data_IF_945795063404
#
_entry.id   IF_945795063404
#
_cell.length_a   1.000
_cell.length_b   1.000
_cell.length_c   1.000
_cell.angle_alpha   90.00
_cell.angle_beta   90.00
_cell.angle_gamma   90.00
#
_symmetry.space_group_name_H-M   'P 1'
#
loop_
_entity.id
_entity.type
_entity.pdbx_description
1 polymer ?
#
# COMPACT_ATOMS: atom_id res chain seq x y z
N UNK A 1 -58.96 -2.88 2.05
CA UNK A 1 -58.11 -2.04 2.81
C UNK A 1 -56.65 -2.73 1.73
N UNK A 2 -56.42 -2.18 0.86
CA UNK A 2 -54.69 -2.64 -0.09
C UNK A 2 -53.66 -1.91 0.74
N UNK A 3 -52.76 -2.93 1.51
CA UNK A 3 -51.51 -2.74 1.80
C UNK A 3 -50.35 -2.18 0.92
N UNK A 4 -49.45 -1.68 1.12
CA UNK A 4 -48.37 -0.98 -0.04
C UNK A 4 -47.10 -2.01 1.01
N UNK A 5 -46.57 -2.35 0.34
CA UNK A 5 -45.18 -3.13 0.94
C UNK A 5 -44.11 -2.22 0.30
N UNK A 6 -43.40 -1.33 0.98
CA UNK A 6 -42.28 -0.31 0.66
C UNK A 6 -40.98 -1.21 0.77
N UNK A 7 -40.63 -1.72 -0.05
CA UNK A 7 -39.11 -2.48 0.02
C UNK A 7 -38.04 -1.76 0.64
N UNK A 8 -37.35 -2.59 0.78
CA UNK A 8 -35.99 -1.98 2.20
C UNK A 8 -35.14 -1.50 1.10
N UNK A 9 -34.58 0.08 1.60
CA UNK A 9 -33.31 0.39 0.61
C UNK A 9 -32.11 -0.49 0.91
N UNK A 10 -31.44 -0.37 -0.41
CA UNK A 10 -30.36 -0.78 -0.11
C UNK A 10 -29.17 -0.05 0.36
N UNK A 11 -28.64 -0.10 1.30
CA UNK A 11 -27.62 0.78 1.87
C UNK A 11 -26.15 -0.05 1.24
N UNK A 12 -25.43 1.12 0.47
CA UNK A 12 -24.35 0.91 -0.35
C UNK A 12 -23.09 1.29 0.49
N UNK A 13 -22.52 0.72 1.08
CA UNK A 13 -20.75 0.52 1.77
C UNK A 13 -20.41 1.11 0.65
N UNK A 14 -19.97 2.53 0.79
CA UNK A 14 -18.78 3.37 -0.07
C UNK A 14 -17.89 2.71 1.13
N UNK A 15 -16.97 2.27 0.62
CA UNK A 15 -15.87 1.56 1.63
C UNK A 15 -14.75 3.10 0.61
N UNK A 16 -14.37 3.92 1.89
CA UNK A 16 -14.11 5.39 1.79
C UNK A 16 -12.77 4.53 1.36
N UNK A 17 -11.92 4.22 0.79
CA UNK A 17 -10.57 4.27 0.34
C UNK A 17 -9.53 5.67 0.25
N UNK A 18 -9.29 5.69 1.89
CA UNK A 18 -8.96 7.16 2.53
C UNK A 18 -7.62 7.11 1.66
N UNK A 19 -7.41 7.68 0.54
CA UNK A 19 -5.86 7.87 -0.27
C UNK A 19 -4.70 8.52 1.03
N UNK A 20 -4.95 8.01 1.80
CA UNK A 20 -3.54 8.32 2.62
C UNK A 20 -2.33 8.09 1.73
N UNK A 21 -1.00 8.61 1.78
CA UNK A 21 -0.12 7.96 1.85
C UNK A 21 0.51 7.12 2.81
N UNK A 22 0.63 5.67 1.98
CA UNK A 22 1.10 4.77 2.75
C UNK A 22 2.49 4.86 4.04
N UNK A 23 2.47 4.26 5.58
CA UNK A 23 3.07 5.25 6.20
C UNK A 23 4.05 3.85 6.10
N UNK A 24 5.45 4.11 6.67
CA UNK A 24 6.74 3.18 6.92
C UNK A 24 6.52 2.90 7.89
N UNK A 25 6.67 1.59 8.14
CA UNK A 25 6.86 1.10 9.51
C UNK A 25 8.20 0.15 9.95
N UNK A 26 8.25 -0.20 11.29
CA UNK A 26 9.87 -1.17 11.41
C UNK A 26 9.00 -2.70 11.64
N UNK A 27 10.13 -3.59 11.74
CA UNK A 27 9.63 -4.92 11.30
C UNK A 27 8.61 -5.32 12.90
N UNK A 28 9.11 -4.50 14.27
CA UNK A 28 8.03 -4.76 15.36
C UNK A 28 6.83 -4.20 15.27
N UNK A 29 7.00 -2.63 14.49
CA UNK A 29 5.37 -2.39 13.92
C UNK A 29 4.34 -3.38 13.12
N UNK A 30 5.12 -3.84 12.25
CA UNK A 30 5.03 -5.16 11.27
C UNK A 30 4.04 -6.48 11.64
N UNK A 31 4.67 -6.89 12.60
CA UNK A 31 4.17 -7.74 13.85
C UNK A 31 2.75 -7.80 14.24
N UNK A 32 2.44 -6.61 14.42
CA UNK A 32 0.89 -6.50 14.91
C UNK A 32 0.11 -6.13 13.83
N UNK A 33 0.19 -5.99 12.72
CA UNK A 33 -0.22 -5.80 10.97
C UNK A 33 -0.50 -6.84 10.57
N UNK A 34 -1.68 -6.66 9.71
CA UNK A 34 -1.51 -7.96 8.89
C UNK A 34 -1.51 -7.50 7.78
N UNK A 35 -0.28 -8.46 7.07
CA UNK A 35 0.12 -8.34 6.33
C UNK A 35 -0.46 -9.26 4.45
N UNK A 36 -0.66 -7.86 3.68
CA UNK A 36 -1.46 -7.89 2.57
C UNK A 36 -0.72 -8.45 1.23
N UNK A 37 0.18 -7.99 1.39
CA UNK A 37 1.15 -8.66 0.03
C UNK A 37 2.93 -8.19 0.27
N UNK A 38 3.02 -7.74 -1.01
CA UNK A 38 4.72 -7.57 -1.37
C UNK A 38 4.37 -6.24 -2.45
N UNK A 39 5.59 -5.35 -2.43
CA UNK A 39 5.51 -4.19 -3.86
C UNK A 39 7.27 -4.64 -4.06
N UNK A 40 7.32 -4.50 -5.44
CA UNK A 40 8.72 -4.24 -5.39
C UNK A 40 8.88 -3.45 -6.46
N UNK A 41 9.98 -2.24 -6.53
CA UNK A 41 10.07 -1.14 -7.37
C UNK A 41 11.44 -0.95 -8.20
N UNK A 42 11.70 -0.62 -9.51
CA UNK A 42 13.03 -0.54 -10.07
C UNK A 42 12.91 1.00 -10.19
N UNK A 43 14.09 2.15 -9.94
CA UNK A 43 13.78 3.31 -10.20
C UNK A 43 15.44 3.59 -10.80
N UNK A 44 15.44 3.28 -12.31
CA UNK A 44 16.62 3.96 -13.21
C UNK A 44 16.79 5.30 -12.59
N UNK A 45 18.33 5.39 -12.35
CA UNK A 45 18.73 6.86 -11.91
C UNK A 45 17.70 7.44 -10.53
N UNK A 46 17.33 6.47 -9.85
CA UNK A 46 16.52 7.03 -8.90
C UNK A 46 17.45 7.46 -7.33
N UNK A 47 16.86 8.49 -6.80
CA UNK A 47 17.59 8.42 -5.05
C UNK A 47 16.60 7.69 -4.35
N UNK A 48 17.21 7.02 -2.88
CA UNK A 48 16.52 6.84 -1.65
C UNK A 48 15.17 7.08 -2.10
N UNK A 49 14.88 8.53 -1.43
CA UNK A 49 13.61 9.50 -1.51
C UNK A 49 12.59 9.19 -2.23
N UNK A 50 12.88 9.03 -4.05
CA UNK A 50 11.94 8.46 -4.16
C UNK A 50 11.91 7.21 -4.67
N UNK A 51 12.72 6.19 -3.93
CA UNK A 51 12.22 5.14 -3.78
C UNK A 51 11.41 4.54 -2.34
N UNK A 52 11.68 5.08 -1.65
CA UNK A 52 10.20 5.38 -0.36
C UNK A 52 9.16 6.03 -1.13
N UNK A 53 9.18 7.30 -1.73
CA UNK A 53 7.71 7.36 -2.07
C UNK A 53 6.95 6.67 -3.20
N UNK A 54 7.95 6.14 -3.48
CA UNK A 54 7.40 5.22 -5.19
C UNK A 54 6.86 4.37 -4.56
N UNK A 55 6.68 3.74 -2.96
CA UNK A 55 6.76 2.59 -2.29
C UNK A 55 6.03 2.65 -2.03
N UNK A 56 5.94 3.90 -0.70
CA UNK A 56 4.40 4.53 -0.56
C UNK A 56 3.13 4.61 -0.93
N UNK A 57 3.56 5.29 -2.43
CA UNK A 57 2.29 5.42 -3.40
C UNK A 57 1.37 3.92 -4.29
N UNK A 58 2.76 3.05 -3.76
CA UNK A 58 2.58 1.47 -4.85
C UNK A 58 1.85 1.00 -3.26
N UNK A 59 2.02 1.03 -2.35
CA UNK A 59 1.72 0.34 -1.18
C UNK A 59 0.07 0.74 -1.22
N UNK A 60 -0.12 2.41 -1.18
CA UNK A 60 -1.57 2.60 -1.12
C UNK A 60 -2.71 2.29 -2.19
N UNK A 61 -1.86 2.04 -3.53
CA UNK A 61 -2.64 1.83 -4.58
C UNK A 61 -2.97 -0.03 -4.70
N UNK A 62 -2.17 -0.78 -4.01
CA UNK A 62 -2.23 -2.18 -3.39
C UNK A 62 -3.69 -2.40 -2.43
N UNK A 63 -3.74 -0.86 -1.29
CA UNK A 63 -4.88 -1.15 -0.62
C UNK A 63 -4.21 -1.71 0.81
N UNK A 64 -3.11 -0.71 0.99
CA UNK A 64 -1.83 -1.24 2.15
C UNK A 64 -1.72 0.19 2.96
N UNK A 65 -1.93 0.08 3.81
CA UNK A 65 -1.96 1.47 5.33
C UNK A 65 -0.63 1.52 5.55
N UNK A 66 0.12 1.00 5.82
CA UNK A 66 1.77 0.13 5.83
C UNK A 66 2.22 -0.64 5.12
N UNK A 67 3.99 0.00 4.62
CA UNK A 67 4.77 -0.64 4.60
C UNK A 67 6.22 -1.16 5.40
N UNK A 68 6.62 -1.84 4.90
CA UNK A 68 8.26 -2.55 5.41
C UNK A 68 8.84 -2.68 4.85
N UNK A 69 10.09 -1.78 4.63
CA UNK A 69 11.37 -1.87 3.73
C UNK A 69 12.26 -3.22 4.04
N UNK A 70 11.89 -4.48 3.08
CA UNK A 70 12.58 -5.81 3.52
C UNK A 70 13.81 -5.80 2.48
N UNK A 71 14.29 -4.93 1.60
CA UNK A 71 15.27 -4.68 1.10
C UNK A 71 15.78 -3.47 0.14
N UNK A 72 16.88 -3.02 0.30
CA UNK A 72 17.19 -1.97 -1.16
C UNK A 72 18.47 -2.33 -1.32
N UNK A 73 18.55 -2.09 -2.62
CA UNK A 73 20.10 -3.19 -3.50
C UNK A 73 19.51 -1.74 -4.88
N UNK A 74 21.38 -2.00 -5.51
CA UNK A 74 21.31 -1.36 -6.37
C UNK A 74 21.66 -2.66 -8.12
N UNK A 75 20.87 -1.82 -9.15
CA UNK A 75 21.21 -2.95 -9.75
C UNK A 75 22.14 -2.30 -10.97
N UNK A 76 22.22 -2.76 -12.11
CA UNK A 76 23.11 -2.63 -13.46
C UNK A 76 24.59 -1.84 -12.72
N UNK A 77 25.28 -1.32 -13.48
CA UNK A 77 26.96 -0.71 -12.97
C UNK A 77 26.87 0.22 -11.66
N UNK A 78 25.51 0.72 -11.05
CA UNK A 78 24.91 1.41 -9.76
C UNK A 78 23.91 2.08 -10.14
N UNK A 79 23.53 2.03 -11.69
CA UNK A 79 22.28 3.18 -12.38
C UNK A 79 21.14 3.19 -12.09
N UNK A 80 20.54 1.77 -11.16
CA UNK A 80 19.32 2.00 -10.81
C UNK A 80 19.00 1.11 -9.39
N UNK A 81 18.25 1.92 -8.82
CA UNK A 81 17.97 1.42 -7.25
C UNK A 81 16.59 0.30 -7.18
N UNK A 82 16.73 -0.46 -6.77
CA UNK A 82 15.89 -2.00 -6.84
C UNK A 82 15.31 -1.64 -5.05
N UNK A 83 14.32 -1.87 -4.70
CA UNK A 83 13.47 -1.86 -3.84
C UNK A 83 12.40 -2.80 -3.88
N UNK A 84 12.33 -3.60 -2.50
CA UNK A 84 11.01 -4.56 -2.12
C UNK A 84 10.25 -3.90 -0.80
N UNK A 85 9.29 -3.60 -0.65
CA UNK A 85 8.79 -3.95 0.88
C UNK A 85 7.29 -4.73 0.62
N UNK A 86 7.36 -5.04 1.95
CA UNK A 86 6.09 -5.63 2.21
C UNK A 86 4.93 -4.85 2.67
N UNK A 87 3.89 -4.95 2.23
CA UNK A 87 2.58 -4.48 2.45
C UNK A 87 1.50 -4.83 3.46
N UNK A 88 1.32 -3.65 4.35
CA UNK A 88 0.54 -4.17 5.38
C UNK A 88 -0.80 -3.38 5.81
N UNK A 89 -1.85 -3.66 6.18
CA UNK A 89 -3.41 -3.34 6.43
C UNK A 89 -2.83 -2.54 7.87
#
# INVERSE_FOLDING_TARGET
>A
MKTYTIATTLALLLSATSAFAASQIDARQAMDQQRIGAVRIQIPNGTLDQTVDALAQKTAQQGGDYFHITSIGSTGMGSSITATAEIYK
#
